data_IF_874953679784
#
_entry.id   IF_874953679784
#
_cell.length_a   1.000
_cell.length_b   1.000
_cell.length_c   1.000
_cell.angle_alpha   90.00
_cell.angle_beta   90.00
_cell.angle_gamma   90.00
#
_symmetry.space_group_name_H-M   'P 1'
#
loop_
_entity.id
_entity.type
_entity.pdbx_description
1 polymer ?
#
# COMPACT_ATOMS: atom_id res chain seq x y z
N UNK A 1 -26.07 -29.01 11.06
CA UNK A 1 -25.75 -27.66 10.21
C UNK A 1 -26.91 -27.23 8.86
N UNK A 2 -26.99 -26.09 9.44
CA UNK A 2 -27.95 -25.34 8.71
C UNK A 2 -27.47 -24.77 7.69
N UNK A 3 -28.46 -24.81 6.32
CA UNK A 3 -27.81 -24.24 4.89
C UNK A 3 -28.27 -22.91 4.89
N UNK A 4 -27.05 -22.34 5.53
CA UNK A 4 -27.28 -20.66 5.00
C UNK A 4 -27.15 -20.64 3.56
N UNK A 5 -28.50 -20.56 3.26
CA UNK A 5 -28.14 -20.34 1.49
C UNK A 5 -27.57 -18.81 1.07
N UNK A 6 -26.42 -18.83 0.84
CA UNK A 6 -25.61 -17.36 0.80
C UNK A 6 -26.01 -17.31 -0.57
N UNK A 7 -27.34 -16.27 -0.10
CA UNK A 7 -27.75 -15.69 -1.64
C UNK A 7 -26.49 -14.84 -2.20
N UNK A 8 -25.93 -15.39 -3.36
CA UNK A 8 -24.77 -14.51 -3.93
C UNK A 8 -26.03 -13.56 -4.92
N UNK A 9 -26.25 -12.11 -4.13
CA UNK A 9 -26.64 -11.14 -4.89
C UNK A 9 -25.71 -11.04 -5.92
N UNK A 10 -26.10 -11.34 -7.44
CA UNK A 10 -25.69 -10.93 -8.47
C UNK A 10 -25.83 -9.59 -8.39
N UNK A 11 -25.10 -8.97 -8.02
CA UNK A 11 -24.75 -6.95 -8.24
C UNK A 11 -23.69 -7.19 -9.60
N UNK A 12 -24.79 -6.93 -10.15
CA UNK A 12 -23.76 -6.61 -12.05
C UNK A 12 -23.05 -5.63 -11.41
N UNK A 13 -22.12 -5.23 -10.97
CA UNK A 13 -21.00 -4.53 -11.13
C UNK A 13 -20.50 -3.82 -11.70
N UNK A 14 -20.61 -4.15 -12.73
CA UNK A 14 -20.53 -3.19 -14.32
C UNK A 14 -21.89 -3.19 -14.88
N UNK A 15 -21.90 -1.79 -15.39
CA UNK A 15 -23.22 -1.54 -16.69
C UNK A 15 -22.45 -2.23 -17.82
N UNK A 16 -23.29 -3.38 -18.59
CA UNK A 16 -22.29 -4.07 -19.48
C UNK A 16 -22.28 -3.02 -20.79
N UNK A 17 -22.01 -1.87 -20.99
CA UNK A 17 -22.36 -1.38 -21.89
C UNK A 17 -20.73 -1.45 -22.91
N UNK A 18 -20.96 -2.68 -23.60
CA UNK A 18 -20.15 -2.17 -24.79
C UNK A 18 -19.08 -0.95 -25.49
N UNK A 19 -19.86 0.04 -25.39
CA UNK A 19 -19.34 1.13 -25.54
C UNK A 19 -17.92 1.21 -24.48
N UNK A 20 -18.14 1.44 -23.54
CA UNK A 20 -16.96 1.82 -22.38
C UNK A 20 -15.45 0.94 -22.85
N UNK A 21 -15.90 -0.23 -23.06
CA UNK A 21 -14.90 -1.03 -23.50
C UNK A 21 -13.64 -0.66 -24.67
N UNK A 22 -14.10 -0.15 -25.96
CA UNK A 22 -13.32 0.72 -26.63
C UNK A 22 -12.27 1.90 -26.29
N UNK A 23 -13.03 2.87 -25.37
CA UNK A 23 -12.49 4.08 -24.79
C UNK A 23 -11.17 3.44 -24.06
N UNK A 24 -11.55 2.42 -23.52
CA UNK A 24 -10.46 1.48 -22.20
C UNK A 24 -9.63 1.23 -23.25
N UNK A 25 -10.05 0.28 -24.10
CA UNK A 25 -8.63 -0.12 -25.04
C UNK A 25 -7.50 1.49 -25.98
N UNK A 26 -8.56 2.10 -26.26
CA UNK A 26 -7.24 3.17 -26.89
C UNK A 26 -6.40 3.75 -25.83
N UNK A 27 -7.01 3.80 -24.23
CA UNK A 27 -6.32 5.01 -23.27
C UNK A 27 -5.10 3.81 -23.06
N UNK A 28 -5.41 2.19 -22.75
CA UNK A 28 -4.43 1.25 -23.05
C UNK A 28 -3.26 1.32 -23.85
N UNK A 29 -3.87 1.57 -24.90
CA UNK A 29 -3.35 1.57 -26.19
C UNK A 29 -2.14 2.69 -26.02
N UNK A 30 -2.37 3.67 -25.80
CA UNK A 30 -1.11 5.31 -25.46
C UNK A 30 -0.50 5.28 -24.45
N UNK A 31 -0.88 4.40 -23.63
CA UNK A 31 -0.09 4.19 -22.42
C UNK A 31 1.18 3.30 -22.57
N UNK A 32 0.64 1.79 -23.24
CA UNK A 32 1.56 0.76 -23.78
C UNK A 32 2.80 1.50 -24.75
N UNK A 33 1.69 2.56 -25.64
CA UNK A 33 2.83 3.10 -26.57
C UNK A 33 3.91 4.25 -25.66
N UNK A 34 3.47 4.68 -25.16
CA UNK A 34 3.81 6.07 -24.22
C UNK A 34 5.18 5.24 -23.86
N UNK A 35 4.77 4.18 -23.11
CA UNK A 35 5.99 3.65 -22.20
C UNK A 35 7.22 2.84 -22.94
N UNK A 36 6.54 2.40 -24.39
CA UNK A 36 8.02 1.74 -25.39
C UNK A 36 8.84 2.39 -25.99
N UNK A 37 8.17 4.40 -25.79
CA UNK A 37 8.99 5.60 -26.05
C UNK A 37 9.67 5.84 -25.01
N UNK A 38 9.08 5.62 -23.67
CA UNK A 38 9.95 5.95 -22.81
C UNK A 38 11.05 5.56 -22.86
N UNK A 39 10.73 4.02 -22.62
CA UNK A 39 11.98 3.05 -22.52
C UNK A 39 13.07 2.90 -23.45
N UNK A 40 12.52 3.14 -24.88
CA UNK A 40 13.59 3.45 -26.04
C UNK A 40 14.47 5.07 -25.67
N UNK A 41 13.59 6.07 -25.19
CA UNK A 41 14.29 7.32 -24.85
C UNK A 41 15.38 6.83 -23.58
N UNK A 42 14.97 6.13 -22.78
CA UNK A 42 15.98 6.23 -21.51
C UNK A 42 17.32 5.15 -21.95
N UNK A 43 16.86 4.25 -22.91
CA UNK A 43 18.06 3.71 -23.41
C UNK A 43 18.91 4.57 -24.29
N UNK A 44 18.33 5.52 -25.50
CA UNK A 44 18.95 6.21 -26.22
C UNK A 44 19.91 7.77 -25.82
N UNK A 45 18.86 7.89 -24.46
CA UNK A 45 19.44 9.13 -24.03
C UNK A 45 20.39 9.30 -22.77
N UNK A 46 20.80 8.29 -22.49
CA UNK A 46 21.21 7.93 -21.24
C UNK A 46 22.67 9.10 -20.82
N UNK A 47 23.00 10.19 -22.12
CA UNK A 47 24.63 10.79 -21.74
C UNK A 47 24.05 12.16 -21.72
N UNK A 48 23.36 13.32 -22.29
CA UNK A 48 22.89 14.36 -22.63
C UNK A 48 22.23 14.86 -21.82
N UNK A 49 21.11 13.84 -21.56
CA UNK A 49 19.92 14.48 -20.52
C UNK A 49 20.64 14.16 -19.35
N UNK A 50 21.47 13.24 -18.97
CA UNK A 50 21.57 12.86 -17.51
C UNK A 50 21.66 14.11 -16.68
N UNK A 51 23.24 15.03 -17.75
CA UNK A 51 23.89 16.19 -16.84
C UNK A 51 22.99 16.89 -16.73
N UNK A 52 21.88 17.39 -17.47
CA UNK A 52 20.77 18.09 -17.43
C UNK A 52 19.99 18.03 -15.85
N UNK A 53 19.56 16.63 -15.81
CA UNK A 53 18.68 16.66 -14.81
C UNK A 53 19.17 16.57 -13.31
N UNK A 54 20.97 16.84 -13.57
CA UNK A 54 21.96 16.81 -12.47
C UNK A 54 22.15 18.23 -12.18
N UNK A 55 21.73 18.88 -13.11
CA UNK A 55 22.19 20.64 -12.70
C UNK A 55 20.62 21.27 -12.58
N UNK A 56 19.53 20.23 -12.68
CA UNK A 56 17.66 20.80 -12.02
C UNK A 56 18.15 20.24 -10.63
N UNK A 57 18.63 19.22 -10.21
CA UNK A 57 18.85 18.61 -8.70
C UNK A 57 19.74 19.80 -7.87
N UNK A 58 20.63 20.20 -8.53
CA UNK A 58 21.77 21.18 -8.37
C UNK A 58 20.88 22.52 -7.75
N UNK A 59 20.12 22.93 -9.01
CA UNK A 59 19.82 24.65 -8.98
C UNK A 59 18.61 23.83 -7.91
N UNK A 60 17.69 23.12 -7.61
CA UNK A 60 16.27 23.16 -6.71
C UNK A 60 17.13 23.02 -5.08
N UNK A 61 18.49 22.49 -4.75
CA UNK A 61 19.07 22.24 -3.97
C UNK A 61 19.89 23.72 -3.21
N UNK A 62 20.02 24.27 -3.80
CA UNK A 62 20.68 25.43 -3.71
C UNK A 62 20.38 26.61 -2.52
N UNK A 63 19.16 26.62 -2.20
CA UNK A 63 18.35 26.90 -1.30
C UNK A 63 18.76 26.49 0.21
N UNK A 64 19.28 25.34 0.38
CA UNK A 64 19.77 24.42 1.36
C UNK A 64 19.48 24.73 2.73
N UNK A 65 17.86 25.74 2.75
CA UNK A 65 17.34 25.63 4.40
C UNK A 65 17.06 24.27 5.02
N UNK A 66 17.57 24.22 6.12
CA UNK A 66 17.42 22.76 7.11
C UNK A 66 15.61 22.99 7.46
N UNK A 67 14.76 23.75 7.71
CA UNK A 67 13.75 23.91 7.21
C UNK A 67 13.21 23.03 6.14
N UNK A 68 13.51 23.38 5.17
CA UNK A 68 13.17 22.77 3.76
C UNK A 68 13.72 21.13 3.43
N UNK A 69 14.86 21.08 4.25
CA UNK A 69 14.82 20.30 4.03
C UNK A 69 13.93 18.67 5.11
N UNK A 70 14.01 19.18 6.41
CA UNK A 70 13.12 18.73 7.28
C UNK A 70 12.11 18.38 6.84
N UNK A 71 11.25 19.43 6.41
CA UNK A 71 9.88 19.44 5.35
C UNK A 71 10.16 17.89 4.28
N UNK A 72 10.93 18.00 3.32
CA UNK A 72 10.94 16.86 2.77
C UNK A 72 11.14 15.74 2.96
N UNK A 73 11.88 15.70 4.36
CA UNK A 73 12.26 14.54 4.77
C UNK A 73 10.98 13.73 5.51
N UNK A 74 10.02 15.16 6.57
CA UNK A 74 8.62 14.17 6.87
C UNK A 74 7.94 13.84 5.42
N UNK A 75 7.73 14.66 4.45
CA UNK A 75 7.18 13.84 3.40
C UNK A 75 7.08 12.93 2.72
N UNK A 76 8.19 12.55 2.72
CA UNK A 76 9.16 11.23 2.40
C UNK A 76 8.65 10.80 3.14
N UNK A 77 8.75 10.71 4.27
CA UNK A 77 8.48 9.62 5.45
C UNK A 77 6.66 9.65 5.25
N UNK A 78 6.19 9.97 5.19
CA UNK A 78 4.80 10.47 4.97
C UNK A 78 4.08 9.28 3.60
N UNK A 79 4.73 10.13 3.20
CA UNK A 79 4.06 9.32 1.57
C UNK A 79 3.31 7.77 2.03
N UNK A 80 3.97 6.24 2.58
CA UNK A 80 3.48 5.24 2.34
C UNK A 80 1.77 5.47 2.89
N UNK A 81 1.75 6.76 4.43
CA UNK A 81 0.82 7.10 5.08
C UNK A 81 -0.55 7.28 4.09
N UNK A 82 -0.12 7.96 3.46
CA UNK A 82 -1.25 8.71 2.27
C UNK A 82 -1.66 7.46 1.43
N UNK A 83 -1.20 6.50 1.08
CA UNK A 83 -1.51 4.89 0.31
C UNK A 83 -2.35 4.01 1.28
N UNK A 84 -1.80 3.83 3.00
CA UNK A 84 -2.87 2.90 3.50
C UNK A 84 -4.38 4.17 3.80
N UNK A 85 -4.34 5.51 3.91
CA UNK A 85 -5.58 6.22 3.77
C UNK A 85 -6.58 5.93 2.56
N UNK A 86 -5.60 5.46 1.64
CA UNK A 86 -6.64 5.33 -0.04
C UNK A 86 -7.11 3.81 0.42
N UNK A 87 -5.90 3.51 0.67
CA UNK A 87 -7.15 1.42 1.05
C UNK A 87 -7.75 1.58 1.58
N UNK A 88 -8.18 2.28 2.94
CA UNK A 88 -8.79 2.19 3.91
C UNK A 88 -10.11 3.00 3.69
N UNK A 89 -10.02 3.96 3.05
CA UNK A 89 -11.33 4.63 2.32
C UNK A 89 -11.60 3.58 1.01
N UNK A 90 -11.21 3.22 0.34
CA UNK A 90 -11.29 2.31 -0.71
C UNK A 90 -12.17 1.19 0.07
N UNK A 91 -11.77 0.54 1.15
CA UNK A 91 -12.07 -0.50 1.79
C UNK A 91 -13.60 -0.25 2.55
N UNK A 92 -13.68 0.87 2.98
CA UNK A 92 -14.48 1.28 4.40
C UNK A 92 -16.23 2.13 3.79
N UNK A 93 -15.54 2.80 2.44
CA UNK A 93 -16.64 3.89 1.54
C UNK A 93 -16.88 3.18 0.84
N UNK A 94 -16.30 2.53 -0.27
CA UNK A 94 -16.76 1.77 -1.64
C UNK A 94 -17.20 -0.04 -1.14
N UNK A 95 -16.15 -0.59 -0.95
CA UNK A 95 -16.15 -1.98 -0.29
C UNK A 95 -15.10 -2.85 -0.06
N UNK A 96 -15.08 -3.29 0.28
CA UNK A 96 -14.46 -4.67 1.50
C UNK A 96 -13.03 -4.88 0.00
N UNK A 97 -14.00 -5.27 -1.04
CA UNK A 97 -13.05 -5.80 -2.17
C UNK A 97 -11.94 -4.65 -2.35
N UNK A 98 -12.93 -3.42 -3.37
CA UNK A 98 -12.08 -2.45 -3.63
C UNK A 98 -10.89 -2.13 -2.63
N UNK A 99 -10.66 -2.41 -1.49
CA UNK A 99 -9.81 -2.21 -0.33
C UNK A 99 -9.03 -3.41 -0.83
N UNK A 100 -9.11 -4.45 -0.97
CA UNK A 100 -8.31 -5.99 -0.95
C UNK A 100 -7.65 -5.67 -2.44
N UNK A 101 -8.24 -4.82 -3.36
CA UNK A 101 -7.84 -5.15 -4.65
C UNK A 101 -6.73 -3.86 -4.70
N UNK A 102 -7.30 -2.94 -3.66
CA UNK A 102 -5.81 -1.51 -3.81
C UNK A 102 -4.93 -2.03 -3.18
N UNK A 103 -4.83 -3.45 -1.95
CA UNK A 103 -3.52 -3.68 -1.25
C UNK A 103 -2.85 -4.93 -2.40
N UNK A 104 -3.33 -4.89 -3.17
CA UNK A 104 -3.17 -6.42 -4.59
C UNK A 104 -2.36 -5.22 -5.76
N UNK A 105 -2.87 -4.69 -5.32
CA UNK A 105 -2.23 -3.06 -6.75
C UNK A 105 -0.97 -2.51 -6.11
N UNK A 106 -1.00 -2.22 -4.62
CA UNK A 106 0.24 -1.71 -4.05
C UNK A 106 1.18 -2.35 -4.05
N UNK A 107 0.90 -3.36 -3.52
CA UNK A 107 2.10 -4.45 -3.55
C UNK A 107 2.77 -4.80 -4.43
N UNK A 108 1.58 -4.86 -5.46
CA UNK A 108 2.51 -5.45 -7.14
C UNK A 108 3.49 -3.89 -7.37
N UNK A 109 2.81 -3.02 -7.75
CA UNK A 109 3.76 -1.85 -7.87
C UNK A 109 5.15 -1.90 -6.83
N UNK A 110 4.91 -2.19 -5.60
CA UNK A 110 6.38 -2.14 -4.95
C UNK A 110 7.09 -3.18 -5.03
N UNK A 111 6.76 -4.55 -5.20
CA UNK A 111 7.41 -5.61 -6.30
C UNK A 111 8.11 -5.18 -7.64
N UNK A 112 7.14 -5.17 -8.24
CA UNK A 112 7.48 -4.57 -9.52
C UNK A 112 8.90 -3.27 -9.55
N UNK A 113 8.69 -2.27 -8.82
CA UNK A 113 9.74 -1.24 -8.17
C UNK A 113 10.78 -1.82 -8.09
N UNK A 114 10.74 -2.65 -6.98
CA UNK A 114 12.04 -3.16 -6.64
C UNK A 114 12.74 -4.26 -7.08
N UNK A 115 12.28 -5.04 -8.37
CA UNK A 115 12.73 -6.12 -9.13
C UNK A 115 13.78 -5.06 -10.30
N UNK A 116 12.59 -4.12 -10.82
CA UNK A 116 13.09 -3.32 -11.72
C UNK A 116 14.80 -2.28 -11.11
N UNK A 117 14.59 -2.16 -10.10
CA UNK A 117 15.66 -1.15 -9.44
C UNK A 117 16.83 -2.27 -9.16
N UNK A 118 16.87 -4.02 -8.96
CA UNK A 118 17.70 -4.38 -8.73
C UNK A 118 18.10 -5.01 -10.68
N UNK A 119 17.51 -4.51 -11.42
CA UNK A 119 17.52 -4.81 -12.66
C UNK A 119 18.22 -3.97 -13.35
N UNK A 120 17.92 -2.46 -13.12
CA UNK A 120 18.94 -1.70 -13.51
C UNK A 120 20.04 -1.45 -12.91
N UNK A 121 20.31 -1.78 -11.67
CA UNK A 121 21.05 -1.25 -10.70
C UNK A 121 21.41 0.06 -10.47
N UNK A 122 20.57 0.98 -10.79
CA UNK A 122 21.20 2.34 -11.00
C UNK A 122 21.70 3.04 -9.51
N UNK A 123 22.30 3.69 -9.59
CA UNK A 123 23.07 4.22 -8.42
C UNK A 123 21.88 5.48 -7.98
N UNK A 124 22.29 5.98 -7.03
CA UNK A 124 21.18 7.38 -6.92
C UNK A 124 22.08 8.55 -7.14
N UNK A 125 21.09 9.72 -7.61
CA UNK A 125 21.78 10.86 -8.11
C UNK A 125 22.99 11.18 -7.31
N UNK A 126 22.91 11.75 -5.82
CA UNK A 126 24.04 11.64 -4.89
C UNK A 126 24.97 10.75 -4.53
N UNK A 127 25.23 9.62 -5.08
CA UNK A 127 26.31 8.63 -5.34
C UNK A 127 27.20 9.31 -6.40
N UNK A 128 26.81 9.50 -7.21
CA UNK A 128 27.55 10.13 -8.65
C UNK A 128 27.84 10.99 -8.54
N UNK A 129 27.15 12.07 -8.32
CA UNK A 129 27.52 13.50 -8.54
C UNK A 129 27.97 14.16 -7.10
N UNK A 130 29.37 14.46 -6.68
CA UNK A 130 29.45 15.35 -5.51
C UNK A 130 28.45 17.08 -5.02
N UNK A 131 27.94 17.04 -6.23
CA UNK A 131 27.47 18.64 -6.25
C UNK A 131 25.89 18.50 -5.96
N UNK A 132 25.41 17.04 -5.67
CA UNK A 132 24.36 16.99 -5.52
C UNK A 132 24.33 16.08 -4.20
N UNK A 133 23.37 16.83 -2.64
CA UNK A 133 23.43 16.26 -1.78
C UNK A 133 21.96 15.12 -1.79
N UNK A 134 22.88 14.33 -1.06
CA UNK A 134 21.77 13.13 -0.54
C UNK A 134 21.41 13.98 1.11
N UNK A 135 20.45 14.11 0.76
CA UNK A 135 19.76 14.93 2.15
C UNK A 135 19.08 13.67 3.44
N UNK A 136 19.09 12.38 2.62
CA UNK A 136 18.65 11.41 3.14
C UNK A 136 19.82 10.16 3.32
N UNK A 137 20.01 9.68 4.07
CA UNK A 137 20.36 8.10 3.78
C UNK A 137 19.67 6.52 3.48
N UNK A 138 19.43 7.01 1.95
CA UNK A 138 18.90 5.52 1.72
C UNK A 138 19.81 5.01 1.01
N UNK A 139 19.92 3.35 1.09
CA UNK A 139 20.86 2.14 0.91
C UNK A 139 20.17 1.35 0.22
N UNK A 140 19.56 1.82 -1.13
CA UNK A 140 18.92 0.87 -2.17
C UNK A 140 19.37 1.36 -3.55
N UNK A 141 19.16 0.35 -4.51
CA UNK A 141 19.05 1.00 -5.99
C UNK A 141 17.94 1.67 -6.44
N UNK A 142 18.05 3.08 -7.10
CA UNK A 142 16.94 3.79 -6.90
C UNK A 142 15.74 3.26 -8.36
N UNK A 143 16.27 2.88 -9.16
CA UNK A 143 15.66 3.67 -10.74
C UNK A 143 14.61 1.93 -10.87
N UNK A 144 12.96 2.43 -10.63
CA UNK A 144 12.85 3.10 -10.86
C UNK A 144 12.26 3.36 -9.27
N UNK A 145 11.91 4.40 -9.14
CA UNK A 145 11.85 5.28 -7.74
C UNK A 145 10.62 4.73 -7.42
N UNK A 146 10.23 3.77 -5.95
CA UNK A 146 9.37 3.16 -5.67
C UNK A 146 8.37 3.72 -5.22
N UNK A 147 8.51 4.61 -4.88
CA UNK A 147 7.79 5.95 -4.13
C UNK A 147 7.10 6.79 -5.29
N UNK A 148 7.52 7.01 -6.07
CA UNK A 148 7.10 7.72 -7.56
C UNK A 148 5.91 6.69 -7.74
N UNK A 149 6.43 5.65 -8.62
CA UNK A 149 5.64 4.32 -9.41
C UNK A 149 4.11 4.28 -8.27
N UNK A 150 4.50 3.76 -6.88
CA UNK A 150 3.28 3.81 -6.45
C UNK A 150 2.40 4.97 -5.96
N UNK A 151 3.35 6.18 -5.92
CA UNK A 151 1.88 7.48 -6.22
C UNK A 151 0.85 7.39 -7.41
N UNK A 152 1.68 7.21 -8.48
CA UNK A 152 0.93 7.52 -9.84
C UNK A 152 -0.08 6.04 -9.60
N UNK A 153 0.26 5.18 -9.31
CA UNK A 153 0.12 4.19 -9.33
C UNK A 153 -1.66 3.66 -8.29
N UNK A 154 -1.34 3.99 -6.88
CA UNK A 154 -2.38 4.33 -6.04
C UNK A 154 -3.51 5.19 -6.53
N UNK A 155 -2.90 6.83 -6.19
CA UNK A 155 -3.93 7.57 -7.51
C UNK A 155 -4.54 7.16 -8.73
N UNK A 156 -3.89 6.64 -9.61
CA UNK A 156 -4.65 6.40 -10.66
C UNK A 156 -5.88 5.62 -10.53
N UNK A 157 -5.53 3.90 -9.48
CA UNK A 157 -6.29 3.07 -9.37
C UNK A 157 -7.72 3.27 -8.58
N UNK A 158 -7.65 4.24 -7.79
CA UNK A 158 -8.43 4.96 -6.83
C UNK A 158 -9.22 5.92 -7.44
N UNK A 159 -8.78 6.46 -8.31
CA UNK A 159 -9.40 7.43 -9.47
C UNK A 159 -10.35 6.33 -10.26
N UNK A 160 -9.78 5.44 -10.88
CA UNK A 160 -10.61 4.55 -11.44
C UNK A 160 -11.88 3.48 -10.66
N UNK A 161 -11.32 3.57 -9.43
CA UNK A 161 -12.48 2.96 -8.83
C UNK A 161 -13.13 3.89 -8.70
N UNK A 162 -13.32 5.42 -8.01
CA UNK A 162 -14.02 6.27 -7.29
C UNK A 162 -14.91 6.99 -8.86
N UNK A 163 -14.65 7.40 -9.92
CA UNK A 163 -14.61 8.19 -10.26
C UNK A 163 -16.22 7.47 -11.57
N UNK A 164 -15.88 5.96 -11.78
CA UNK A 164 -16.64 5.26 -12.59
C UNK A 164 -17.76 4.58 -11.87
N UNK A 165 -17.63 4.44 -10.18
CA UNK A 165 -18.66 3.54 -9.44
C UNK A 165 -19.62 4.45 -8.73
N UNK A 166 -18.66 5.52 -8.30
CA UNK A 166 -19.49 7.07 -7.57
C UNK A 166 -20.24 7.84 -9.03
N UNK A 167 -21.94 7.15 -9.00
CA UNK A 167 -22.49 8.48 -9.86
C UNK A 167 -23.78 9.18 -8.94
N UNK A 168 -23.06 9.70 -7.96
CA UNK A 168 -23.11 10.68 -7.03
C UNK A 168 -22.54 11.93 -6.83
N UNK A 169 -21.44 11.31 -7.47
CA UNK A 169 -20.51 12.96 -7.26
C UNK A 169 -20.74 13.87 -8.26
N UNK A 170 -20.41 15.15 -7.92
CA UNK A 170 -20.74 16.43 -8.42
C UNK A 170 -19.85 16.75 -9.28
N UNK A 171 -19.42 17.23 -10.18
CA UNK A 171 -18.61 17.10 -11.31
C UNK A 171 -17.67 17.48 -10.88
N UNK A 172 -17.48 19.09 -10.16
CA UNK A 172 -16.59 19.68 -9.21
C UNK A 172 -15.78 18.90 -8.52
N UNK A 173 -16.55 17.80 -7.48
CA UNK A 173 -15.90 17.26 -6.31
C UNK A 173 -14.66 16.29 -7.02
N UNK A 174 -15.16 15.90 -8.10
CA UNK A 174 -14.53 14.91 -8.99
C UNK A 174 -13.07 15.71 -9.20
N UNK A 175 -13.22 16.93 -10.15
CA UNK A 175 -12.33 17.76 -10.35
C UNK A 175 -11.24 18.19 -9.12
N UNK A 176 -12.00 18.18 -8.25
CA UNK A 176 -10.83 18.96 -7.05
C UNK A 176 -10.22 17.89 -6.34
N UNK A 177 -11.15 16.52 -6.14
CA UNK A 177 -10.22 15.12 -6.04
C UNK A 177 -8.94 14.74 -7.00
N UNK A 178 -8.84 15.42 -8.71
CA UNK A 178 -8.33 15.05 -9.46
C UNK A 178 -7.17 16.17 -9.47
N UNK A 179 -7.20 17.09 -8.79
CA UNK A 179 -6.33 18.24 -8.83
C UNK A 179 -5.43 18.11 -7.90
N UNK A 180 -6.15 17.79 -6.03
CA UNK A 180 -5.47 17.47 -4.80
C UNK A 180 -4.60 16.14 -5.66
N UNK A 181 -4.65 14.77 -6.15
CA UNK A 181 -4.00 13.83 -6.18
C UNK A 181 -2.84 14.11 -7.42
N UNK A 182 -3.12 15.01 -8.65
CA UNK A 182 -2.25 15.25 -9.34
C UNK A 182 -0.73 15.93 -8.65
N UNK A 183 -1.50 16.99 -7.53
CA UNK A 183 -0.05 17.56 -6.91
C UNK A 183 0.65 16.90 -6.20
N UNK A 184 -0.36 15.42 -5.36
CA UNK A 184 0.18 14.78 -4.81
C UNK A 184 1.29 13.88 -5.47
N UNK A 185 0.97 13.26 -6.72
CA UNK A 185 2.25 12.76 -7.58
C UNK A 185 3.34 13.41 -8.01
N UNK A 186 2.94 14.47 -8.23
CA UNK A 186 4.19 15.89 -8.79
C UNK A 186 4.94 15.90 -7.49
N UNK A 187 4.25 16.54 -6.15
CA UNK A 187 4.75 16.66 -5.09
C UNK A 187 5.54 15.38 -4.48
N UNK A 188 5.48 14.39 -4.46
CA UNK A 188 5.97 13.28 -4.25
C UNK A 188 7.44 13.14 -5.19
N UNK A 189 7.19 12.90 -6.35
CA UNK A 189 8.13 13.03 -7.81
C UNK A 189 9.04 14.34 -6.69
N UNK A 190 8.96 15.58 -7.04
CA UNK A 190 9.80 16.79 -6.61
C UNK A 190 10.60 16.55 -5.16
N UNK A 191 9.84 15.93 -3.86
CA UNK A 191 10.23 15.59 -2.85
C UNK A 191 11.51 14.64 -2.83
N UNK A 192 11.40 13.57 -3.99
CA UNK A 192 12.55 12.56 -4.25
C UNK A 192 13.80 13.08 -5.28
N UNK A 193 13.32 13.93 -5.91
CA UNK A 193 14.51 14.96 -6.35
C UNK A 193 15.30 15.84 -5.26
N UNK A 194 14.60 16.79 -4.72
CA UNK A 194 15.40 17.69 -4.06
C UNK A 194 15.60 16.73 -3.17
N UNK A 195 15.60 15.62 -2.25
CA UNK A 195 16.12 15.06 -1.39
C UNK A 195 17.72 14.19 -2.19
N UNK A 196 18.04 14.29 -3.42
CA UNK A 196 18.81 14.28 -4.05
C UNK A 196 19.07 12.50 -4.82
N UNK A 197 17.67 11.96 -4.29
CA UNK A 197 17.10 10.31 -4.45
C UNK A 197 17.65 9.97 -5.55
N UNK A 198 16.88 10.29 -6.58
CA UNK A 198 16.23 10.23 -7.85
C UNK A 198 16.48 11.63 -8.79
N UNK A 199 17.04 11.23 -10.29
CA UNK A 199 17.12 12.40 -11.05
C UNK A 199 15.43 12.50 -11.97
N UNK A 200 14.97 13.43 -12.28
CA UNK A 200 13.80 13.59 -12.90
C UNK A 200 13.88 12.74 -13.99
N UNK A 201 14.07 12.00 -14.80
CA UNK A 201 13.98 10.85 -15.90
C UNK A 201 13.74 9.24 -14.81
N UNK A 202 14.30 9.45 -13.84
CA UNK A 202 13.98 8.34 -12.97
C UNK A 202 12.08 8.38 -12.37
N UNK A 203 12.18 9.62 -12.23
CA UNK A 203 10.50 10.16 -11.66
C UNK A 203 9.66 9.18 -13.05
N UNK A 204 9.91 10.04 -14.12
CA UNK A 204 9.41 9.93 -15.16
C UNK A 204 8.79 8.35 -15.55
N UNK A 205 10.13 7.74 -15.51
CA UNK A 205 9.88 6.35 -15.95
C UNK A 205 9.01 5.69 -14.89
N UNK A 206 9.69 5.67 -13.70
CA UNK A 206 8.79 5.75 -12.24
C UNK A 206 7.12 5.71 -12.38
N UNK A 207 6.79 6.59 -13.17
CA UNK A 207 5.28 7.00 -13.58
C UNK A 207 4.64 5.98 -14.15
N UNK A 208 5.69 6.05 -15.54
CA UNK A 208 5.00 4.93 -16.48
C UNK A 208 4.94 3.61 -16.08
N UNK A 209 6.12 3.16 -15.76
CA UNK A 209 5.67 1.95 -15.04
C UNK A 209 4.41 1.55 -14.23
N UNK A 210 4.65 2.23 -12.78
CA UNK A 210 3.15 2.95 -12.41
C UNK A 210 1.45 2.84 -12.83
N UNK A 211 1.59 3.37 -14.08
CA UNK A 211 0.63 3.42 -15.11
C UNK A 211 0.61 2.14 -15.68
N UNK A 212 1.61 1.41 -16.48
CA UNK A 212 1.83 0.31 -17.12
C UNK A 212 1.31 -0.70 -16.40
N UNK A 213 1.41 -0.82 -14.83
CA UNK A 213 0.72 -2.10 -14.00
C UNK A 213 -0.73 -1.50 -13.64
N UNK A 214 -0.91 -0.27 -13.20
CA UNK A 214 -2.29 -0.45 -13.14
C UNK A 214 -3.31 -0.28 -14.33
N UNK A 215 -2.58 -0.41 -15.73
CA UNK A 215 -3.84 -0.34 -16.72
C UNK A 215 -4.00 -1.92 -16.43
N UNK A 216 -2.91 -2.67 -16.74
CA UNK A 216 -2.85 -4.31 -16.40
C UNK A 216 -3.97 -4.53 -15.54
N UNK A 217 -3.86 -4.00 -14.29
CA UNK A 217 -4.77 -4.20 -13.08
C UNK A 217 -6.29 -3.59 -13.91
N UNK A 218 -6.37 -2.92 -14.53
CA UNK A 218 -8.00 -2.37 -15.25
C UNK A 218 -8.19 -3.08 -16.14
N UNK A 219 -7.45 -3.81 -17.14
CA UNK A 219 -8.06 -4.36 -18.02
C UNK A 219 -7.96 -5.97 -17.90
N UNK A 220 -7.15 -6.44 -16.55
CA UNK A 220 -7.70 -7.97 -16.18
C UNK A 220 -8.24 -7.62 -14.45
N UNK A 221 -9.31 -6.45 -14.30
CA UNK A 221 -10.04 -6.55 -13.02
C UNK A 221 -11.15 -7.41 -13.10
N UNK A 222 -12.23 -8.14 -14.29
CA UNK A 222 -13.01 -8.92 -14.11
C UNK A 222 -12.29 -10.58 -13.88
N UNK A 223 -10.99 -10.77 -13.92
CA UNK A 223 -10.42 -11.97 -13.93
C UNK A 223 -9.81 -12.13 -12.25
N UNK A 224 -9.10 -10.43 -11.86
CA UNK A 224 -8.89 -10.51 -10.32
C UNK A 224 -9.78 -10.21 -9.42
N UNK A 225 -11.04 -9.57 -9.86
CA UNK A 225 -12.19 -10.37 -9.43
C UNK A 225 -12.37 -11.49 -8.73
N UNK A 226 -12.92 -12.30 -10.15
CA UNK A 226 -12.85 -13.77 -9.67
C UNK A 226 -11.80 -14.72 -9.04
N UNK A 227 -10.50 -14.13 -9.51
CA UNK A 227 -9.26 -14.99 -8.79
C UNK A 227 -9.41 -14.38 -7.34
N UNK A 228 -9.62 -13.13 -6.91
CA UNK A 228 -9.88 -13.01 -5.33
C UNK A 228 -10.98 -13.34 -4.69
N UNK A 229 -12.59 -13.94 -5.15
CA UNK A 229 -13.42 -14.52 -5.02
C UNK A 229 -13.39 -15.71 -4.52
N UNK A 230 -12.35 -16.73 -5.72
CA UNK A 230 -12.26 -18.25 -5.49
C UNK A 230 -10.97 -18.41 -4.15
N UNK A 231 -9.99 -17.48 -4.55
CA UNK A 231 -8.86 -17.58 -3.66
C UNK A 231 -9.49 -17.15 -1.90
N UNK A 232 -9.56 -15.95 -2.37
CA UNK A 232 -10.05 -15.78 -0.78
C UNK A 232 -11.27 -16.20 0.04
N UNK A 233 -12.03 -16.41 -0.76
CA UNK A 233 -13.77 -16.57 -0.15
C UNK A 233 -13.62 -18.52 -0.17
N UNK A 234 -13.65 -19.18 -1.12
CA UNK A 234 -13.28 -20.61 -0.99
C UNK A 234 -12.01 -21.33 -0.60
N UNK A 235 -10.75 -20.52 -1.17
CA UNK A 235 -9.47 -21.30 -0.49
C UNK A 235 -9.40 -20.39 0.99
N UNK A 236 -9.30 -20.88 1.82
CA UNK A 236 -9.08 -20.85 3.44
C UNK A 236 -7.26 -20.53 2.85
N UNK A 237 -6.42 -20.38 2.57
CA UNK A 237 -4.84 -20.79 2.00
C UNK A 237 -4.74 -19.91 1.08
N UNK A 238 -5.60 -19.34 0.58
CA UNK A 238 -5.57 -18.29 -0.60
C UNK A 238 -4.65 -17.51 -0.35
N UNK A 239 -4.62 -16.55 0.90
CA UNK A 239 -3.70 -15.31 1.00
C UNK A 239 -2.11 -15.74 1.07
N UNK A 240 -1.85 -17.21 1.48
CA UNK A 240 -0.62 -17.84 1.23
C UNK A 240 0.00 -17.96 -0.68
N UNK A 241 -1.13 -18.57 -1.23
CA UNK A 241 -0.65 -18.44 -2.59
C UNK A 241 -0.57 -16.87 -3.33
N UNK A 242 -1.35 -15.74 -2.94
CA UNK A 242 -0.93 -14.68 -3.38
C UNK A 242 0.81 -13.89 -2.66
N UNK A 243 0.62 -14.75 -1.05
CA UNK A 243 2.12 -14.00 -0.95
C UNK A 243 3.15 -14.85 -1.30
N UNK A 244 3.21 -15.83 -1.49
CA UNK A 244 4.22 -16.89 -2.41
C UNK A 244 4.33 -16.51 -3.75
N UNK A 245 3.06 -16.01 -4.81
CA UNK A 245 3.48 -15.21 -5.85
C UNK A 245 4.40 -13.98 -5.98
N UNK A 246 4.36 -13.00 -5.18
CA UNK A 246 4.84 -12.13 -4.48
C UNK A 246 6.84 -12.37 -4.57
N UNK A 247 6.43 -13.45 -3.09
CA UNK A 247 7.66 -13.93 -3.04
C UNK A 247 8.79 -14.49 -3.95
N UNK A 248 7.98 -15.14 -5.38
CA UNK A 248 8.21 -15.61 -6.65
C UNK A 248 9.00 -14.57 -7.14
N UNK A 249 8.27 -13.77 -7.28
CA UNK A 249 8.46 -12.28 -8.05
C UNK A 249 9.94 -11.53 -7.62
N UNK A 250 9.92 -11.44 -6.49
CA UNK A 250 11.40 -11.10 -6.05
C UNK A 250 12.45 -12.20 -6.09
N UNK A 251 12.18 -13.50 -6.01
CA UNK A 251 13.06 -14.25 -6.17
C UNK A 251 13.54 -14.12 -7.91
N UNK A 252 12.84 -14.22 -8.59
CA UNK A 252 13.10 -13.88 -10.10
C UNK A 252 14.20 -12.44 -10.04
N UNK A 253 13.90 -11.28 -9.17
CA UNK A 253 14.30 -10.22 -8.98
C UNK A 253 15.89 -10.78 -8.73
N UNK A 254 15.74 -11.05 -7.93
CA UNK A 254 17.43 -11.79 -7.29
C UNK A 254 18.34 -12.84 -8.00
N UNK A 255 17.54 -13.34 -8.81
CA UNK A 255 18.28 -14.23 -9.84
C UNK A 255 18.92 -13.52 -10.93
N UNK A 256 17.89 -12.53 -11.31
CA UNK A 256 18.06 -11.53 -12.34
C UNK A 256 19.27 -11.10 -12.48
N UNK A 257 19.45 -10.10 -10.81
CA UNK A 257 20.36 -9.00 -10.43
C UNK A 257 21.79 -9.80 -10.18
N UNK A 258 21.68 -11.30 -9.83
CA UNK A 258 23.04 -12.07 -10.30
C UNK A 258 23.20 -12.53 -11.40
N UNK A 259 22.74 -12.72 -12.36
CA UNK A 259 22.87 -12.91 -13.68
C UNK A 259 23.76 -12.09 -14.04
N UNK A 260 23.52 -10.63 -13.63
CA UNK A 260 23.98 -9.25 -14.22
C UNK A 260 25.26 -9.05 -13.93
N UNK A 261 25.58 -9.41 -12.43
CA UNK A 261 26.97 -8.61 -12.16
C UNK A 261 26.92 -7.39 -11.78
N UNK A 262 26.03 -7.47 -11.24
CA UNK A 262 25.89 -6.07 -10.81
C UNK A 262 26.84 -5.44 -10.35
N UNK A 263 27.73 -4.56 -10.58
CA UNK A 263 28.83 -3.84 -10.36
C UNK A 263 28.95 -2.27 -9.65
N UNK A 264 29.21 -2.08 -8.38
CA UNK A 264 29.24 -1.10 -7.48
C UNK A 264 30.88 -0.70 -7.55
N UNK A 265 31.39 0.77 -8.43
CA UNK A 265 32.50 1.57 -8.72
C UNK A 265 32.72 1.55 -6.96
N UNK A 266 33.92 1.54 -6.55
CA UNK A 266 34.58 1.63 -5.22
C UNK A 266 34.00 3.20 -4.90
N UNK A 267 34.00 4.36 -5.77
CA UNK A 267 33.96 5.77 -5.81
C UNK A 267 32.69 5.62 -5.08
N UNK A 268 31.61 5.19 -5.51
CA UNK A 268 30.33 5.29 -4.93
C UNK A 268 30.18 4.68 -3.45
N UNK A 269 30.97 3.44 -3.56
CA UNK A 269 30.92 3.09 -2.35
C UNK A 269 31.41 3.91 -1.16
N UNK A 270 32.67 4.44 -1.59
CA UNK A 270 33.46 5.19 -0.53
C UNK A 270 32.40 6.55 -0.36
N UNK A 271 31.64 7.22 -1.17
CA UNK A 271 30.95 8.35 -1.42
C UNK A 271 29.80 7.94 0.05
N UNK A 272 29.24 6.91 -0.67
CA UNK A 272 28.01 6.09 0.51
C UNK A 272 28.50 6.21 1.80
N UNK A 273 29.43 5.08 1.98
CA UNK A 273 29.96 4.90 3.51
C UNK A 273 30.49 6.50 4.68
N UNK A 274 30.69 7.44 3.45
CA UNK A 274 31.01 8.75 4.16
C UNK A 274 29.66 9.39 4.18
N UNK A 275 29.03 9.14 3.76
CA UNK A 275 27.64 9.93 4.08
C UNK A 275 27.00 9.48 4.82
N UNK A 276 26.95 8.48 5.02
CA UNK A 276 26.23 7.46 6.16
C UNK A 276 26.84 6.63 7.26
N UNK A 277 27.91 7.54 7.72
CA UNK A 277 28.31 6.63 8.54
C UNK A 277 28.17 5.92 9.81
N UNK A 278 26.77 6.28 10.12
CA UNK A 278 26.08 5.13 11.25
C UNK A 278 25.19 3.75 10.64
N UNK A 279 25.42 3.98 9.24
CA UNK A 279 25.08 2.29 8.81
C UNK A 279 26.02 1.38 8.30
N UNK A 280 25.52 0.54 8.62
CA UNK A 280 26.43 -0.72 8.18
C UNK A 280 26.93 -0.47 6.94
N UNK A 281 28.90 -0.84 7.68
CA UNK A 281 29.80 -0.63 6.19
C UNK A 281 29.19 -1.20 5.17
N UNK A 282 28.59 -0.61 3.86
CA UNK A 282 28.49 -1.31 2.97
C UNK A 282 29.85 -1.85 2.19
N UNK A 283 30.06 -3.11 2.46
CA UNK A 283 31.46 -3.48 1.52
C UNK A 283 31.20 -4.19 0.20
N UNK A 284 29.80 -4.51 -0.98
CA UNK A 284 29.61 -4.17 -1.78
C UNK A 284 28.38 -4.36 -2.05
N UNK A 285 28.16 -4.40 -3.68
CA UNK A 285 27.06 -4.56 -4.15
C UNK A 285 25.93 -4.99 -3.67
N UNK A 286 26.37 -6.71 -3.23
CA UNK A 286 25.24 -7.31 -2.51
C UNK A 286 24.65 -6.51 -1.25
N UNK A 287 25.21 -5.85 -0.10
CA UNK A 287 24.56 -5.00 0.80
C UNK A 287 23.56 -4.33 -0.12
N UNK A 288 23.51 -3.59 -0.68
CA UNK A 288 22.64 -2.88 -1.51
C UNK A 288 21.33 -3.44 -1.81
N UNK A 289 21.22 -4.88 -2.50
CA UNK A 289 20.68 -5.53 -2.56
C UNK A 289 19.77 -6.34 -2.24
N UNK A 290 20.56 -6.46 -0.42
CA UNK A 290 19.66 -7.24 0.79
C UNK A 290 19.01 -5.83 1.25
N UNK A 291 19.60 -4.49 1.33
CA UNK A 291 18.26 -3.66 1.90
C UNK A 291 17.50 -3.58 1.07
N UNK A 292 17.38 -3.54 -0.66
CA UNK A 292 16.10 -3.57 -1.48
C UNK A 292 15.18 -5.00 -1.04
N UNK A 293 15.94 -5.91 -0.55
CA UNK A 293 15.15 -7.29 -0.05
C UNK A 293 14.36 -6.69 1.43
N UNK A 294 14.94 -6.51 2.11
CA UNK A 294 14.70 -5.69 3.66
C UNK A 294 13.40 -4.68 3.45
N UNK A 295 13.64 -3.26 2.37
CA UNK A 295 12.43 -3.00 2.44
C UNK A 295 11.59 -3.78 1.72
N UNK A 296 11.65 -4.39 0.56
CA UNK A 296 10.12 -5.67 0.17
C UNK A 296 9.46 -6.08 1.65
N UNK A 297 10.47 -6.60 2.56
CA UNK A 297 10.39 -7.44 3.50
C UNK A 297 9.09 -6.75 4.51
N UNK A 298 9.42 -5.67 4.71
CA UNK A 298 9.30 -4.48 5.68
C UNK A 298 7.57 -3.91 5.05
N UNK A 299 7.41 -4.01 3.74
CA UNK A 299 5.79 -3.69 3.03
C UNK A 299 5.24 -5.16 3.09
N UNK A 300 5.86 -5.94 2.77
CA UNK A 300 4.60 -7.50 2.82
C UNK A 300 4.61 -7.23 4.20
N UNK A 301 4.77 -7.16 5.55
CA UNK A 301 4.25 -7.21 6.54
C UNK A 301 3.07 -6.36 6.67
N UNK A 302 3.53 -5.06 6.08
CA UNK A 302 2.10 -4.12 6.07
C UNK A 302 1.14 -4.73 5.10
N UNK A 303 1.53 -4.86 4.13
CA UNK A 303 0.36 -6.10 3.11
C UNK A 303 -0.66 -7.35 4.10
N UNK A 304 0.78 -8.11 5.02
CA UNK A 304 -0.28 -9.05 5.68
C UNK A 304 -1.18 -8.42 6.70
N UNK A 305 -0.95 -7.35 7.09
CA UNK A 305 -1.78 -6.45 8.42
C UNK A 305 -3.03 -6.22 7.58
N UNK A 306 -2.52 -5.57 6.20
CA UNK A 306 -3.99 -4.80 5.68
C UNK A 306 -5.24 -5.91 5.19
N UNK A 307 -4.28 -7.00 4.92
CA UNK A 307 -4.88 -8.35 4.71
C UNK A 307 -6.04 -8.94 5.64
N UNK A 308 -5.18 -9.33 6.65
CA UNK A 308 -5.83 -9.71 7.82
C UNK A 308 -7.05 -8.64 8.52
N UNK A 309 -7.12 -7.49 8.32
CA UNK A 309 -7.72 -6.26 8.50
C UNK A 309 -9.25 -6.75 7.33
N UNK A 310 -8.79 -7.03 6.03
CA UNK A 310 -9.56 -7.11 4.99
C UNK A 310 -10.59 -9.01 5.32
N UNK A 311 -10.18 -9.46 6.17
CA UNK A 311 -10.62 -10.64 6.38
C UNK A 311 -11.39 -11.13 7.73
N UNK A 312 -10.95 -10.01 8.46
CA UNK A 312 -11.75 -9.69 9.51
C UNK A 312 -13.46 -8.77 9.27
N UNK A 313 -13.57 -8.77 7.98
CA UNK A 313 -14.17 -7.52 7.82
C UNK A 313 -16.23 -8.28 7.89
N UNK A 314 -15.96 -9.35 7.72
CA UNK A 314 -17.58 -10.26 7.33
C UNK A 314 -17.36 -9.69 9.39
N UNK A 315 -16.87 -10.34 10.45
CA UNK A 315 -16.94 -10.06 11.97
C UNK A 315 -16.94 -9.15 11.92
N UNK A 316 -15.97 -7.54 11.43
CA UNK A 316 -16.17 -6.49 11.57
C UNK A 316 -17.72 -5.60 11.16
N UNK A 317 -17.91 -5.86 9.78
CA UNK A 317 -19.48 -5.21 9.40
C UNK A 317 -21.01 -5.83 10.03
N UNK A 318 -20.39 -6.59 11.30
CA UNK A 318 -21.73 -6.68 11.66
C UNK A 318 -21.97 -6.43 13.16
N UNK A 319 -20.96 -6.02 13.76
CA UNK A 319 -20.18 -5.63 14.76
C UNK A 319 -19.67 -4.24 15.34
N UNK A 320 -19.34 -4.02 13.84
CA UNK A 320 -18.40 -2.68 14.70
C UNK A 320 -19.10 -1.66 13.57
N UNK A 321 -19.92 -1.40 12.67
CA UNK A 321 -20.69 -0.45 11.65
C UNK A 321 -21.90 -0.52 11.89
N UNK A 322 -22.71 -0.69 12.83
CA UNK A 322 -24.12 -0.47 12.52
C UNK A 322 -23.97 1.09 13.17
N UNK A 323 -24.70 1.53 12.47
CA UNK A 323 -24.89 3.23 12.69
C UNK A 323 -24.27 4.24 13.34
N UNK A 324 -23.00 4.08 13.87
CA UNK A 324 -21.80 4.55 14.31
C UNK A 324 -21.34 6.16 13.13
N UNK A 325 -21.11 7.20 13.96
CA UNK A 325 -20.99 8.50 13.06
C UNK A 325 -19.95 8.28 11.99
N UNK A 326 -19.62 8.70 11.31
CA UNK A 326 -18.36 8.79 9.85
C UNK A 326 -17.38 9.12 11.01
N UNK A 327 -17.27 10.05 12.40
CA UNK A 327 -15.96 10.21 12.93
C UNK A 327 -15.43 9.02 14.09
N UNK A 328 -16.41 8.02 14.17
CA UNK A 328 -16.11 7.09 15.30
C UNK A 328 -14.72 5.77 14.16
N UNK A 329 -15.44 5.81 13.05
CA UNK A 329 -14.86 4.81 12.16
C UNK A 329 -13.35 5.57 12.16
N UNK A 330 -13.16 6.77 11.53
CA UNK A 330 -12.11 7.74 11.65
C UNK A 330 -11.43 7.56 12.82
N UNK A 331 -11.58 7.51 13.96
CA UNK A 331 -11.14 7.63 15.10
C UNK A 331 -10.25 6.40 15.62
N UNK A 332 -11.50 5.16 14.96
CA UNK A 332 -10.83 3.61 14.85
C UNK A 332 -9.71 3.13 14.33
N UNK A 333 -10.20 4.10 12.92
CA UNK A 333 -8.87 3.84 11.97
C UNK A 333 -7.68 4.36 12.41
N UNK A 334 -7.24 5.35 12.73
CA UNK A 334 -6.16 6.28 13.64
C UNK A 334 -5.67 5.55 14.57
N UNK A 335 -6.65 4.58 15.31
CA UNK A 335 -5.98 3.87 16.32
C UNK A 335 -5.20 3.04 15.68
N UNK A 336 -5.83 1.96 15.01
CA UNK A 336 -5.71 0.73 14.43
C UNK A 336 -4.04 1.05 13.39
N UNK A 337 -4.11 2.62 12.93
CA UNK A 337 -2.55 2.97 12.50
C UNK A 337 -1.76 2.97 13.29
N UNK A 338 -2.00 3.76 14.25
CA UNK A 338 -0.82 4.15 15.72
C UNK A 338 -0.46 3.02 15.86
N UNK A 339 -1.08 2.27 15.96
CA UNK A 339 -1.00 0.66 16.45
C UNK A 339 0.14 0.08 15.40
N UNK A 340 -0.24 -0.12 14.66
CA UNK A 340 0.27 -0.92 13.20
C UNK A 340 1.76 -0.19 13.01
N UNK A 341 2.05 1.15 12.98
CA UNK A 341 3.32 1.92 13.13
C UNK A 341 3.84 1.65 13.53
N UNK A 342 3.75 1.54 14.79
CA UNK A 342 4.17 1.06 16.58
C UNK A 342 4.60 -0.52 16.43
N UNK A 343 3.84 -1.23 15.84
CA UNK A 343 4.49 -2.72 15.58
C UNK A 343 5.45 -2.39 14.69
N UNK A 344 5.79 -1.85 13.25
CA UNK A 344 6.91 -1.75 12.72
C UNK A 344 8.02 -1.04 13.08
N UNK A 345 7.62 -0.30 13.85
CA UNK A 345 8.72 0.53 14.57
C UNK A 345 9.24 -0.40 15.60
N UNK A 346 8.54 -1.25 16.31
CA UNK A 346 9.32 -2.41 16.83
C UNK A 346 10.02 -3.80 16.33
N UNK A 347 8.87 -3.90 15.22
CA UNK A 347 10.38 -4.78 14.55
C UNK A 347 11.77 -4.51 13.99
N UNK A 348 11.27 -2.94 13.56
CA UNK A 348 13.01 -2.23 13.28
C UNK A 348 13.91 -2.34 14.42
N UNK A 349 13.22 -1.70 15.33
CA UNK A 349 14.33 -1.99 16.49
C UNK A 349 14.78 -3.51 17.02
N UNK A 350 13.70 -3.93 16.39
CA UNK A 350 14.51 -6.11 17.12
C UNK A 350 15.56 -6.06 16.22
N UNK A 351 15.28 -5.86 14.51
CA UNK A 351 16.17 -5.99 13.43
C UNK A 351 17.61 -5.33 13.84
N UNK A 352 17.21 -4.23 14.60
CA UNK A 352 18.82 -3.48 14.69
C UNK A 352 19.22 -4.15 15.63
N UNK A 353 18.73 -4.24 16.58
CA UNK A 353 19.36 -4.87 17.99
C UNK A 353 19.65 -6.10 18.06
N UNK A 354 19.36 -6.88 17.17
CA UNK A 354 19.94 -8.34 16.60
C UNK A 354 21.13 -7.94 16.12
N UNK A 355 22.28 -8.34 17.25
CA UNK A 355 23.55 -8.99 16.97
C UNK A 355 23.48 -9.44 15.01
N UNK A 356 24.84 -8.52 14.33
CA UNK A 356 25.16 -8.49 13.01
C UNK A 356 26.04 -9.99 13.62
N UNK A 357 25.50 -11.26 13.09
CA UNK A 357 26.82 -12.30 13.04
C UNK A 357 27.69 -12.36 12.52
N UNK A 358 28.56 -10.93 12.51
CA UNK A 358 29.61 -10.80 11.77
C UNK A 358 31.19 -11.79 12.29
N UNK A 359 30.74 -13.03 11.87
CA UNK A 359 31.71 -13.85 12.20
C UNK A 359 31.84 -14.81 10.52
N UNK A 360 33.07 -14.01 9.85
CA UNK A 360 33.95 -15.33 9.24
C UNK A 360 33.44 -16.33 7.90
N UNK A 361 32.56 -17.26 8.06
CA UNK A 361 31.89 -18.35 7.78
C UNK A 361 31.30 -17.91 6.47
N UNK A 362 31.90 -18.09 5.18
CA UNK A 362 31.38 -18.45 3.79
C UNK A 362 30.00 -18.15 3.52
N UNK A 363 29.79 -17.63 2.29
CA UNK A 363 29.01 -17.96 1.49
C UNK A 363 27.18 -18.61 1.93
N UNK A 364 27.47 -18.94 2.83
CA UNK A 364 26.74 -19.95 2.82
C UNK A 364 25.54 -19.62 3.72
N UNK A 365 26.09 -18.77 4.61
CA UNK A 365 25.67 -18.01 5.77
C UNK A 365 24.47 -17.00 5.32
N UNK A 366 24.52 -16.39 3.92
CA UNK A 366 23.68 -15.31 3.11
C UNK A 366 22.43 -16.15 2.80
N UNK A 367 22.35 -17.35 2.36
CA UNK A 367 20.97 -17.81 2.30
C UNK A 367 20.63 -18.15 3.62
N UNK A 368 21.31 -18.63 4.28
CA UNK A 368 20.86 -18.65 5.43
C UNK A 368 19.98 -17.80 6.77
N UNK A 369 21.06 -16.66 6.14
CA UNK A 369 19.89 -15.05 6.71
C UNK A 369 18.95 -14.39 5.86
N UNK A 370 18.86 -14.76 4.64
CA UNK A 370 17.54 -14.69 3.92
C UNK A 370 16.75 -15.41 4.07
N UNK A 371 16.96 -17.33 4.61
CA UNK A 371 15.94 -17.55 4.92
C UNK A 371 15.45 -17.27 6.57
N UNK A 372 16.42 -17.26 6.97
CA UNK A 372 15.89 -16.63 8.73
C UNK A 372 14.87 -15.38 8.47
N UNK A 373 15.43 -14.69 7.58
CA UNK A 373 14.56 -13.41 7.40
C UNK A 373 13.51 -13.39 7.05
N UNK A 374 12.88 -14.44 5.81
CA UNK A 374 12.33 -14.75 5.22
C UNK A 374 10.83 -15.16 6.75
N UNK A 375 11.75 -16.23 7.25
CA UNK A 375 11.06 -17.46 8.36
C UNK A 375 10.26 -16.38 9.47
N UNK A 376 11.22 -15.18 9.68
CA UNK A 376 11.10 -14.07 10.99
C UNK A 376 9.63 -13.58 10.70
N UNK A 377 9.83 -12.88 9.19
CA UNK A 377 9.06 -12.58 8.32
C UNK A 377 7.51 -13.16 8.10
N UNK A 378 7.40 -14.61 7.90
CA UNK A 378 6.71 -15.14 8.13
C UNK A 378 5.68 -16.00 9.27
N UNK A 379 6.53 -15.82 10.17
CA UNK A 379 6.12 -16.18 11.49
C UNK A 379 5.77 -14.85 11.99
N UNK A 380 5.75 -13.77 12.23
CA UNK A 380 5.36 -12.30 12.41
C UNK A 380 4.15 -12.35 11.35
N UNK A 381 4.05 -12.04 10.55
CA UNK A 381 2.68 -12.34 9.52
C UNK A 381 1.61 -13.67 10.43
N UNK A 382 2.28 -15.48 10.84
CA UNK A 382 1.05 -15.30 11.12
C UNK A 382 0.96 -15.34 12.58
N UNK A 383 1.77 -14.59 13.33
CA UNK A 383 1.80 -14.02 14.84
C UNK A 383 0.32 -12.91 14.88
N UNK A 384 0.72 -12.20 13.77
CA UNK A 384 -0.09 -10.78 13.44
C UNK A 384 -1.74 -11.16 13.19
N UNK A 385 -1.56 -11.90 12.29
CA UNK A 385 -2.82 -12.64 11.81
C UNK A 385 -3.55 -13.06 13.29
N UNK A 386 -3.04 -14.06 13.64
CA UNK A 386 -3.52 -15.04 15.00
C UNK A 386 -3.74 -14.02 16.18
N UNK A 387 -3.12 -13.12 16.54
CA UNK A 387 -3.35 -12.25 16.95
C UNK A 387 -4.22 -11.25 17.27
N UNK A 388 -4.08 -10.93 16.00
CA UNK A 388 -5.41 -9.71 15.13
C UNK A 388 -6.53 -10.21 15.61
N UNK A 389 -6.87 -11.28 14.66
CA UNK A 389 -7.77 -12.85 15.26
C UNK A 389 -8.72 -12.48 16.73
N UNK A 390 -7.18 -12.75 17.69
CA UNK A 390 -7.61 -13.30 18.88
C UNK A 390 -8.01 -11.54 19.75
N UNK A 391 -7.26 -10.53 19.69
CA UNK A 391 -7.73 -9.25 20.10
C UNK A 391 -9.11 -8.96 19.47
N UNK A 392 -9.17 -8.56 18.32
CA UNK A 392 -10.97 -8.56 17.66
C UNK A 392 -11.84 -9.53 18.49
N UNK A 393 -11.16 -10.59 18.48
CA UNK A 393 -12.18 -11.68 19.21
C UNK A 393 -12.74 -11.28 20.81
N UNK A 394 -11.32 -11.01 21.43
CA UNK A 394 -11.59 -11.34 22.60
C UNK A 394 -11.07 -9.89 23.55
N UNK A 395 -10.04 -9.10 23.16
CA UNK A 395 -10.40 -7.82 24.04
C UNK A 395 -11.23 -7.35 23.58
N UNK A 396 -12.05 -6.51 22.68
CA UNK A 396 -12.66 -5.49 22.58
C UNK A 396 -14.43 -6.18 23.64
N UNK A 397 -15.02 -7.17 23.58
CA UNK A 397 -15.89 -7.18 24.23
C UNK A 397 -15.81 -7.28 25.84
N UNK A 398 -14.51 -6.95 26.26
CA UNK A 398 -13.94 -6.76 27.64
C UNK A 398 -13.82 -5.19 27.79
N UNK A 399 -13.55 -4.18 26.58
CA UNK A 399 -13.17 -3.09 26.79
C UNK A 399 -14.96 -2.40 26.63
N UNK A 400 -15.99 -3.21 25.65
CA UNK A 400 -17.36 -2.01 25.47
C UNK A 400 -17.58 -2.92 26.74
N UNK A 401 -17.39 -3.85 27.34
CA UNK A 401 -18.43 -4.19 28.67
C UNK A 401 -17.71 -3.23 29.39
N UNK A 402 -16.48 -2.70 29.78
CA UNK A 402 -16.19 -1.78 30.58
C UNK A 402 -16.67 -0.47 30.62
N UNK A 403 -17.15 -0.11 28.82
CA UNK A 403 -17.49 0.99 28.34
C UNK A 403 -18.59 1.15 29.01
N UNK A 404 -19.05 -0.39 28.48
CA UNK A 404 -21.31 0.02 29.19
C UNK A 404 -21.27 -0.34 30.16
N UNK A 405 -20.48 -0.49 31.29
CA UNK A 405 -20.75 -0.51 32.66
C UNK A 405 -20.28 0.90 33.28
N UNK A 406 -19.44 1.68 32.31
CA UNK A 406 -19.62 2.78 32.91
C UNK A 406 -20.53 4.20 33.02
N UNK A 407 -20.99 3.60 31.33
CA UNK A 407 -22.52 4.35 30.97
C UNK A 407 -23.55 4.10 31.72
N UNK A 408 -23.77 2.66 32.53
CA UNK A 408 -24.57 2.19 32.78
C UNK A 408 -25.10 3.23 34.14
N UNK A 409 -24.75 4.22 34.67
CA UNK A 409 -25.35 5.12 36.23
C UNK A 409 -26.23 6.61 35.77
N UNK A 410 -27.09 6.06 36.36
CA UNK A 410 -28.12 7.12 36.25
C UNK A 410 -28.98 7.36 35.32
N UNK A 411 -29.71 6.55 34.45
CA UNK A 411 -31.25 6.72 34.01
C UNK A 411 -32.03 7.21 36.06
N UNK A 412 -32.32 8.15 36.13
CA UNK A 412 -33.37 8.57 37.07
C UNK A 412 -34.48 7.55 37.14
N UNK A 413 -34.95 7.10 38.02
CA UNK A 413 -36.42 6.11 37.73
C UNK A 413 -37.44 7.35 37.81
N UNK A 414 -38.25 7.30 36.64
CA UNK A 414 -38.82 8.26 36.44
C UNK A 414 -40.05 7.46 37.33
N UNK A 415 -40.98 8.24 38.00
CA UNK A 415 -41.55 7.85 38.86
C UNK A 415 -42.77 7.25 38.73
N UNK A 416 -43.01 6.13 38.46
CA UNK A 416 -44.84 5.66 37.55
C UNK A 416 -45.81 6.37 38.64
N UNK A 417 -46.34 7.42 37.86
CA UNK A 417 -47.37 7.33 38.65
C UNK A 417 -48.28 6.74 38.09
N UNK A 418 -49.61 6.41 39.64
CA UNK A 418 -50.21 4.79 38.94
C UNK A 418 -51.70 5.69 39.02
N UNK A 419 -52.06 6.26 38.16
CA UNK A 419 -53.68 6.66 37.94
C UNK A 419 -53.72 7.43 36.47
N UNK A 420 -53.59 6.30 35.79
CA UNK A 420 -54.70 5.91 34.53
C UNK A 420 -55.48 4.54 33.85
N UNK A 421 -56.08 4.55 34.23
CA UNK A 421 -57.02 3.25 33.84
C UNK A 421 -57.97 3.96 32.88
N UNK A 422 -57.58 3.18 31.52
CA UNK A 422 -58.66 3.38 30.28
C UNK A 422 -58.74 2.39 29.66
N UNK A 423 -60.10 2.09 30.04
CA UNK A 423 -60.79 0.68 29.24
C UNK A 423 -60.76 0.85 28.10
N UNK A 424 -60.58 -0.45 27.14
CA UNK A 424 -61.29 -0.64 26.12
C UNK A 424 -61.05 0.28 25.01
N UNK A 425 -60.63 -0.77 23.90
CA UNK A 425 -61.29 -1.41 22.35
C UNK A 425 -60.67 -2.32 21.71
N UNK A 426 -61.58 -3.46 21.80
CA UNK A 426 -60.61 -4.65 20.92
C UNK A 426 -61.63 -4.20 19.60
N UNK A 427 -60.31 -4.25 18.70
CA UNK A 427 -60.28 -4.01 17.18
C UNK A 427 -59.84 -4.90 16.40
N UNK A 428 -60.73 -6.34 16.11
CA UNK A 428 -60.31 -7.20 15.30
C UNK A 428 -60.28 -6.60 13.76
N UNK A 429 -59.48 -6.18 13.22
CA UNK A 429 -58.77 -6.51 12.19
C UNK A 429 -58.79 -8.08 11.38
N UNK A 430 -60.00 -8.14 10.64
CA UNK A 430 -60.04 -9.24 9.24
C UNK A 430 -58.88 -8.84 8.63
N UNK A 431 -57.73 -9.89 7.98
CA UNK A 431 -56.69 -9.96 7.07
C UNK A 431 -57.46 -10.87 5.80
N UNK A 432 -58.52 -9.50 4.85
CA UNK A 432 -58.84 -9.98 3.57
C UNK A 432 -57.53 -10.69 2.94
N UNK A 433 -57.31 -11.63 2.14
CA UNK A 433 -55.97 -12.41 1.19
C UNK A 433 -56.50 -11.77 -0.13
N UNK A 434 -56.10 -11.17 -0.80
CA UNK A 434 -55.91 -10.59 -2.04
C UNK A 434 -55.83 -11.76 -2.87
N UNK A 435 -56.79 -12.48 -3.76
CA UNK A 435 -56.45 -13.57 -4.64
C UNK A 435 -56.37 -12.71 -5.82
N UNK A 436 -55.35 -12.64 -6.58
CA UNK A 436 -55.75 -12.45 -8.13
C UNK A 436 -54.64 -12.06 -8.94
N UNK A 437 -54.06 -13.55 -10.10
CA UNK A 437 -53.69 -13.08 -11.55
C UNK A 437 -52.05 -13.54 -11.17
#
# INVERSE_FOLDING_TARGET
MSNSNFILMDVDFYPSSTKNLKLSNIVIGLIVALWLVAVVIEDIMTGDFYDEQVTFSKEIQKQNLDSTINFFKAVWIFIPFVYQLYFLYAHTDIDAFAGMKMIIVVCTLICTANMLAMLYSRPQVYWEHSDVHGWDCVLNWNVPSERSMVSIGCVYYFFTLKLFNCKRDKLWEKAIFIGVNLIWVLFVGFTEIYLGLNGIFDIILSWLYGLLVVVIFIYFDKWINKLIMEIFIKMKPGLIFIHCAFMLGIAVGIILYEFRDAYMPDKWQKKVNSHCPDSLEISDSKDIAQNNLKMVSTLSLSTGALLGMAFSYNKIKQKWWGSVSTWHSIIRLLASWIYFNILNMLIVIIQNALPSTSSSVTDTLHITDLIRNAYIVLFYEIFIYYQMGWMLTYLYPMVMMVINSCTAETVPEEEKDPSVSMDVIDGAINWTQPNSK
#
